data_IF_499405609699
#
_entry.id   IF_499405609699
#
_cell.length_a   1.000
_cell.length_b   1.000
_cell.length_c   1.000
_cell.angle_alpha   90.00
_cell.angle_beta   90.00
_cell.angle_gamma   90.00
#
_symmetry.space_group_name_H-M   'P 1'
#
loop_
_entity.id
_entity.type
_entity.pdbx_description
1 polymer ?
#
# COMPACT_ATOMS: atom_id res chain seq x y z
N UNK A 1 30.10 -24.04 14.57
CA UNK A 1 29.65 -22.49 14.64
C UNK A 1 28.69 -22.11 13.71
N UNK A 2 27.55 -22.51 14.48
CA UNK A 2 26.27 -21.99 14.40
C UNK A 2 26.14 -20.74 14.05
N UNK A 3 25.27 -19.66 13.24
CA UNK A 3 25.32 -18.25 13.35
C UNK A 3 23.77 -18.06 12.87
N UNK A 4 23.68 -17.11 14.53
CA UNK A 4 22.27 -17.27 14.82
C UNK A 4 21.38 -15.58 14.23
N UNK A 5 21.79 -15.59 12.74
CA UNK A 5 21.45 -14.12 12.50
C UNK A 5 20.22 -14.95 11.32
N UNK A 6 18.72 -14.91 11.97
CA UNK A 6 17.30 -15.23 12.39
C UNK A 6 16.70 -14.45 11.51
N UNK A 7 16.55 -14.26 10.63
CA UNK A 7 15.16 -13.72 10.32
C UNK A 7 14.96 -13.14 8.76
N UNK A 8 14.54 -13.72 7.66
CA UNK A 8 13.69 -13.00 6.59
C UNK A 8 13.94 -12.34 5.50
N UNK A 9 14.87 -12.65 4.31
CA UNK A 9 14.38 -12.87 3.20
C UNK A 9 13.97 -11.59 2.53
N UNK A 10 14.70 -11.05 2.14
CA UNK A 10 13.89 -9.76 0.66
C UNK A 10 15.00 -10.48 -0.34
N UNK A 11 14.24 -10.54 -1.81
CA UNK A 11 14.60 -10.63 -2.48
C UNK A 11 15.19 -9.45 -3.60
N UNK A 12 16.07 -9.71 -3.78
CA UNK A 12 16.59 -7.95 -4.56
C UNK A 12 15.66 -7.86 -5.26
N UNK A 13 15.02 -6.52 -5.63
CA UNK A 13 14.67 -6.05 -6.55
C UNK A 13 14.41 -4.38 -6.19
N UNK A 14 14.95 -3.50 -6.38
CA UNK A 14 14.90 -2.57 -6.07
C UNK A 14 13.97 -1.29 -7.20
N UNK A 15 12.86 -0.99 -6.57
CA UNK A 15 11.97 -0.20 -7.06
C UNK A 15 11.43 0.92 -5.96
N UNK A 16 11.29 2.07 -6.10
CA UNK A 16 10.38 3.29 -4.89
C UNK A 16 8.79 2.68 -4.58
N UNK A 17 9.01 1.88 -3.57
CA UNK A 17 7.81 1.85 -2.67
C UNK A 17 7.14 3.17 -2.38
N UNK A 18 5.80 3.26 -2.80
CA UNK A 18 5.12 4.29 -2.78
C UNK A 18 4.64 4.16 -1.39
N UNK A 19 5.06 4.12 -0.56
CA UNK A 19 5.10 4.93 1.00
C UNK A 19 3.85 6.38 1.15
N UNK A 20 2.87 5.48 1.32
CA UNK A 20 1.48 6.72 2.09
C UNK A 20 1.92 6.50 4.13
N UNK A 21 3.24 7.74 3.85
CA UNK A 21 3.78 7.68 5.29
C UNK A 21 4.25 6.61 6.27
N UNK A 22 4.95 6.35 6.89
CA UNK A 22 5.79 5.45 7.28
C UNK A 22 5.36 3.85 7.37
N UNK A 23 3.98 3.36 7.29
CA UNK A 23 3.47 2.27 6.88
C UNK A 23 2.92 1.28 6.53
N UNK A 24 2.45 2.22 5.37
CA UNK A 24 1.64 1.55 4.47
C UNK A 24 1.53 1.38 2.78
N UNK A 25 1.96 0.16 2.22
CA UNK A 25 1.99 -0.28 1.27
C UNK A 25 0.20 -0.29 0.10
N UNK A 26 0.43 -0.47 -1.13
CA UNK A 26 -0.74 -0.80 -1.77
C UNK A 26 -0.40 -2.39 -2.25
N UNK A 27 -1.12 -3.27 -1.55
CA UNK A 27 -0.74 -4.84 -2.34
C UNK A 27 -1.97 -5.03 -3.13
N UNK A 28 -3.17 -4.50 -3.77
CA UNK A 28 -4.00 -4.41 -4.35
C UNK A 28 -5.20 -3.93 -4.99
N UNK A 29 -5.84 -4.05 -5.89
CA UNK A 29 -6.74 -3.15 -6.09
C UNK A 29 -8.07 -3.66 -6.50
N UNK A 30 -9.08 -3.83 -6.21
CA UNK A 30 -10.13 -5.03 -6.54
C UNK A 30 -11.31 -3.63 -7.22
N UNK A 31 -11.27 -3.90 -8.66
CA UNK A 31 -12.42 -2.77 -10.07
C UNK A 31 -13.30 -3.10 -10.01
N UNK A 32 -14.56 -2.50 -9.90
CA UNK A 32 -16.14 -3.10 -9.88
C UNK A 32 -16.97 -2.05 -9.70
N UNK A 33 -18.05 -2.30 -10.01
CA UNK A 33 -19.19 -1.49 -9.48
C UNK A 33 -18.57 -0.65 -8.40
N UNK A 34 -18.38 -1.05 -6.80
CA UNK A 34 -17.47 -0.76 -6.10
C UNK A 34 -16.64 -1.53 -5.78
N UNK A 35 -15.38 -0.02 -5.92
CA UNK A 35 -13.89 -0.26 -6.28
C UNK A 35 -13.16 -0.10 -4.68
N UNK A 36 -12.34 -1.04 -4.53
CA UNK A 36 -11.16 -0.95 -3.22
C UNK A 36 -10.08 -1.02 -3.32
N UNK A 37 -9.47 -0.73 -2.60
CA UNK A 37 -8.22 -1.08 -2.51
C UNK A 37 -7.73 -2.24 -1.56
N UNK A 38 -6.25 -2.44 -1.30
CA UNK A 38 -6.20 -3.57 -0.28
C UNK A 38 -4.87 -2.83 0.26
N UNK A 39 -4.95 -2.18 1.35
CA UNK A 39 -3.91 -1.80 2.07
C UNK A 39 -3.05 -2.45 2.70
N UNK A 40 -1.32 -2.77 2.95
CA UNK A 40 -0.76 -3.72 4.03
C UNK A 40 0.42 -3.13 4.57
N UNK A 41 0.24 -3.13 6.15
CA UNK A 41 1.36 -2.49 6.80
C UNK A 41 2.56 -3.08 7.10
N UNK A 42 3.65 -2.06 7.90
CA UNK A 42 4.48 -2.62 7.87
C UNK A 42 4.66 -4.21 8.75
N UNK A 43 3.76 -4.19 9.37
CA UNK A 43 3.48 -5.57 10.28
C UNK A 43 3.19 -6.90 9.51
N UNK A 44 2.14 -6.53 8.47
CA UNK A 44 1.53 -7.13 7.24
C UNK A 44 0.72 -7.57 7.21
N UNK A 45 0.10 -6.78 7.99
CA UNK A 45 -1.68 -6.91 8.56
C UNK A 45 -2.63 -6.48 7.46
N UNK A 46 -3.51 -6.59 6.74
CA UNK A 46 -3.86 -6.38 5.49
C UNK A 46 -5.34 -5.25 5.85
N UNK A 47 -5.85 -4.57 5.20
CA UNK A 47 -6.96 -3.60 5.38
C UNK A 47 -7.22 -3.45 3.83
N UNK A 48 -8.75 -3.95 3.81
CA UNK A 48 -9.36 -3.14 2.44
C UNK A 48 -10.36 -1.86 3.12
N UNK A 49 -10.50 -1.40 2.21
CA UNK A 49 -10.49 0.11 2.02
C UNK A 49 -11.18 0.50 0.89
N UNK A 50 -12.70 0.74 1.02
CA UNK A 50 -13.02 1.36 -0.19
C UNK A 50 -12.98 2.88 -0.83
N UNK A 51 -13.54 2.88 -2.23
CA UNK A 51 -13.15 4.31 -2.46
C UNK A 51 -14.35 5.38 -1.62
N UNK A 52 -13.51 6.45 -0.95
CA UNK A 52 -14.19 7.25 0.27
C UNK A 52 -13.74 6.82 1.53
N UNK A 53 -13.58 5.56 1.69
CA UNK A 53 -13.34 5.33 3.34
C UNK A 53 -11.77 5.86 3.72
N UNK A 54 -11.60 5.61 4.68
CA UNK A 54 -10.36 5.94 5.91
C UNK A 54 -9.16 4.66 5.75
N UNK A 55 -8.00 5.25 5.78
CA UNK A 55 -6.94 3.90 5.71
C UNK A 55 -6.44 4.03 7.39
N UNK A 56 -6.20 5.08 7.56
CA UNK A 56 -6.37 5.54 9.13
C UNK A 56 -6.95 6.89 9.35
N UNK A 57 -6.73 7.56 10.30
CA UNK A 57 -7.01 8.89 11.26
C UNK A 57 -7.02 9.94 9.74
N UNK A 58 -6.38 9.86 9.55
CA UNK A 58 -5.54 11.29 8.55
C UNK A 58 -5.52 11.24 7.12
N UNK A 59 -5.43 9.28 6.58
CA UNK A 59 -5.58 9.37 5.30
C UNK A 59 -6.73 8.63 4.84
N UNK A 60 -7.33 9.34 3.64
CA UNK A 60 -8.61 9.01 2.87
C UNK A 60 -8.19 8.72 1.55
N UNK A 61 -8.96 7.50 0.83
CA UNK A 61 -9.17 6.84 -0.24
C UNK A 61 -10.08 8.17 -1.21
N UNK A 62 -9.28 8.66 -2.23
CA UNK A 62 -10.02 9.59 -2.75
C UNK A 62 -10.30 9.08 -4.07
N UNK A 63 -9.63 8.00 -4.49
CA UNK A 63 -9.29 7.40 -6.33
C UNK A 63 -8.86 5.89 -6.26
N UNK A 64 -9.42 5.20 -7.14
CA UNK A 64 -9.06 3.96 -6.87
C UNK A 64 -9.36 3.75 -8.12
N UNK A 65 -7.98 3.99 -9.11
CA UNK A 65 -8.13 3.25 -10.82
C UNK A 65 -7.12 2.02 -10.90
N UNK A 66 -6.90 1.41 -12.30
CA UNK A 66 -6.28 0.02 -12.56
C UNK A 66 -4.90 0.28 -12.21
N UNK A 67 -4.44 -0.20 -11.25
CA UNK A 67 -2.97 -0.26 -10.57
C UNK A 67 -2.57 1.06 -9.78
N UNK A 68 -3.46 1.56 -9.80
CA UNK A 68 -3.16 3.39 -9.19
C UNK A 68 -4.47 3.56 -7.68
N UNK A 69 -4.30 4.01 -6.59
CA UNK A 69 -4.98 4.38 -5.53
C UNK A 69 -4.07 5.81 -5.25
N UNK A 70 -4.96 6.83 -5.22
CA UNK A 70 -5.42 8.07 -4.82
C UNK A 70 -5.90 8.49 -3.18
N UNK A 71 -4.76 9.26 -2.58
CA UNK A 71 -5.40 9.06 -1.30
C UNK A 71 -4.90 10.54 -0.85
N UNK A 72 -6.04 11.24 0.27
CA UNK A 72 -5.61 12.27 0.45
C UNK A 72 -5.43 12.40 2.17
N UNK A 73 -4.19 12.59 2.47
CA UNK A 73 -3.11 12.72 3.88
C UNK A 73 -3.58 14.01 4.09
N UNK A 74 -2.80 14.18 5.50
CA UNK A 74 -2.55 16.00 5.40
C UNK A 74 -1.69 16.63 5.04
N UNK A 75 -1.10 16.33 4.35
CA UNK A 75 0.11 16.75 3.56
C UNK A 75 -0.01 16.87 2.16
N UNK A 76 -1.34 16.44 1.82
CA UNK A 76 -1.84 16.57 0.80
C UNK A 76 -2.14 15.26 -0.10
N UNK A 77 -2.74 15.68 -1.38
CA UNK A 77 -3.03 14.14 -2.12
C UNK A 77 -1.42 13.68 -2.69
N UNK A 78 -1.79 12.06 -2.78
CA UNK A 78 -1.22 11.21 -2.94
C UNK A 78 -1.08 9.84 -3.57
N UNK A 79 -0.80 9.96 -5.16
CA UNK A 79 -0.65 8.58 -5.68
C UNK A 79 0.26 7.53 -5.32
N UNK A 80 -0.47 6.45 -4.89
CA UNK A 80 0.36 5.22 -4.72
C UNK A 80 -0.37 4.46 -6.08
N UNK A 81 1.12 3.52 -6.30
CA UNK A 81 1.15 1.99 -7.69
C UNK A 81 1.01 0.87 -7.14
N UNK A 82 0.56 0.11 -6.95
CA UNK A 82 0.27 -1.01 -6.45
C UNK A 82 2.40 -1.83 -6.35
N UNK A 83 2.49 -2.37 -5.18
CA UNK A 83 3.55 -3.43 -5.34
C UNK A 83 3.52 -4.31 -6.62
N UNK A 84 4.53 -4.50 -7.05
CA UNK A 84 4.95 -5.45 -8.32
C UNK A 84 4.12 -4.92 -9.85
N UNK A 85 3.74 -3.47 -10.12
CA UNK A 85 3.87 -2.48 -11.30
C UNK A 85 5.21 -1.70 -11.59
N UNK A 86 6.53 -2.03 -10.82
CA UNK A 86 7.27 -1.49 -11.57
C UNK A 86 8.20 -2.62 -12.65
N UNK A 87 7.81 -3.38 -13.25
CA UNK A 87 8.32 -4.23 -14.43
C UNK A 87 10.10 -3.23 -15.10
#
# INVERSE_FOLDING_TARGET
PYDPTGGNGLPAGGGPIANIGPSYAVSGVITGDRPMAVFKDSQGNQRIVPLGGHVDADTKVVGIERGKVRVKTRDGEQTLTLEGQGQ
#
